data_IF_447855818399
#
_entry.id   IF_447855818399
#
_cell.length_a   1.000
_cell.length_b   1.000
_cell.length_c   1.000
_cell.angle_alpha   90.00
_cell.angle_beta   90.00
_cell.angle_gamma   90.00
#
_symmetry.space_group_name_H-M   'P 1'
#
loop_
_entity.id
_entity.type
_entity.pdbx_description
1 polymer ?
#
# COMPACT_ATOMS: atom_id res chain seq x y z
N UNK A 1 21.86 -11.00 15.94
CA UNK A 1 21.91 -11.81 13.90
C UNK A 1 20.96 -11.56 13.36
N UNK A 2 20.75 -11.02 12.09
CA UNK A 2 20.08 -10.92 11.50
C UNK A 2 19.58 -12.25 10.56
N UNK A 3 18.84 -12.54 10.81
CA UNK A 3 18.94 -14.18 9.75
C UNK A 3 19.57 -13.95 8.15
N UNK A 4 20.10 -15.31 8.07
CA UNK A 4 21.09 -15.12 7.10
C UNK A 4 19.97 -15.18 5.52
N UNK A 5 18.85 -14.71 5.53
CA UNK A 5 18.29 -15.03 4.37
C UNK A 5 17.31 -13.61 4.21
N UNK A 6 17.85 -12.45 5.02
CA UNK A 6 16.88 -11.21 4.88
C UNK A 6 16.88 -10.81 3.47
N UNK A 7 15.87 -10.24 2.71
CA UNK A 7 15.50 -9.53 1.45
C UNK A 7 16.01 -8.12 2.14
N UNK A 8 16.60 -7.16 1.48
CA UNK A 8 17.04 -5.95 1.31
C UNK A 8 15.92 -4.67 0.39
N UNK A 9 15.61 -3.98 0.62
CA UNK A 9 14.43 -3.51 -0.70
C UNK A 9 15.49 -2.22 -1.72
N UNK A 10 14.93 -2.50 -2.85
CA UNK A 10 15.81 -1.16 -3.76
C UNK A 10 15.22 -0.50 -4.09
N UNK A 11 14.04 0.03 -3.31
CA UNK A 11 13.28 1.13 -3.61
C UNK A 11 12.22 0.65 -4.91
N UNK A 12 12.02 -0.18 -5.75
CA UNK A 12 11.60 -0.14 -6.91
C UNK A 12 9.81 -1.78 -6.09
N UNK A 13 10.28 -2.38 -5.40
CA UNK A 13 9.14 -3.00 -5.01
C UNK A 13 7.87 -3.15 -4.21
N UNK A 14 6.95 -3.24 -4.72
CA UNK A 14 5.28 -3.96 -4.31
C UNK A 14 5.01 -4.87 -3.57
N UNK A 15 4.50 -4.06 -2.42
CA UNK A 15 4.61 -5.34 -1.19
C UNK A 15 3.17 -5.78 -1.19
N UNK A 16 3.08 -7.11 -1.13
CA UNK A 16 1.80 -7.73 -0.94
C UNK A 16 1.21 -8.04 -0.09
N UNK A 17 0.15 -8.05 0.78
CA UNK A 17 -0.08 -8.80 2.25
C UNK A 17 0.02 -10.16 2.03
N UNK A 18 0.14 -10.99 3.20
CA UNK A 18 0.38 -12.46 2.90
C UNK A 18 0.20 -12.90 4.61
N UNK A 19 -0.73 -12.18 5.35
CA UNK A 19 -1.18 -12.67 6.23
C UNK A 19 -2.46 -11.52 6.60
N UNK A 20 -3.52 -11.86 6.86
CA UNK A 20 -4.61 -11.08 7.56
C UNK A 20 -5.95 -12.15 8.16
N UNK A 21 -6.85 -11.28 8.80
CA UNK A 21 -8.02 -11.73 9.56
C UNK A 21 -9.02 -12.25 8.18
N UNK A 22 -9.36 -10.82 7.34
CA UNK A 22 -10.47 -10.84 6.54
C UNK A 22 -9.74 -11.26 5.28
N UNK A 23 -10.61 -12.46 4.59
CA UNK A 23 -10.37 -12.04 2.86
C UNK A 23 -10.57 -11.24 1.97
N UNK A 24 -11.12 -9.98 2.79
CA UNK A 24 -11.66 -9.17 1.95
C UNK A 24 -10.61 -7.68 1.55
N UNK A 25 -10.00 -7.80 2.51
CA UNK A 25 -8.72 -6.92 3.29
C UNK A 25 -7.23 -7.23 2.84
N UNK A 26 -7.07 -8.03 2.19
CA UNK A 26 -5.75 -7.51 1.24
C UNK A 26 -5.82 -6.87 0.06
N UNK A 27 -6.28 -6.28 -0.49
CA UNK A 27 -6.02 -4.71 -1.17
C UNK A 27 -5.05 -3.49 -0.48
N UNK A 28 -3.89 -4.28 0.19
CA UNK A 28 -3.10 -2.93 0.89
C UNK A 28 -2.38 -3.24 0.11
N UNK A 29 -1.27 -3.17 -1.18
CA UNK A 29 -0.82 -3.40 -1.38
C UNK A 29 0.40 -1.89 -1.42
N UNK A 30 1.55 -2.53 -1.23
CA UNK A 30 2.29 -0.38 -0.87
C UNK A 30 3.93 -0.83 -1.84
N UNK A 31 4.42 0.54 -2.37
CA UNK A 31 5.48 0.82 -3.10
C UNK A 31 6.39 0.83 -2.05
N UNK A 32 7.23 0.27 -1.43
CA UNK A 32 8.65 0.62 -0.88
C UNK A 32 9.61 1.04 -1.74
N UNK A 33 9.72 2.74 -1.71
CA UNK A 33 10.46 3.35 -2.17
C UNK A 33 11.08 3.56 -1.92
N UNK A 34 11.92 3.36 -0.19
CA UNK A 34 13.25 3.11 0.36
C UNK A 34 14.02 2.24 0.06
N UNK A 35 15.06 2.17 -0.44
CA UNK A 35 16.32 1.30 -0.68
C UNK A 35 16.82 0.54 1.09
N UNK A 36 16.88 -0.34 0.57
CA UNK A 36 17.94 -0.95 2.32
C UNK A 36 16.84 -1.35 3.40
N UNK A 37 15.96 -1.50 3.22
CA UNK A 37 14.77 -1.77 4.52
C UNK A 37 14.85 -3.08 3.87
N UNK A 38 14.81 -4.18 5.27
CA UNK A 38 15.00 -5.90 5.71
C UNK A 38 12.89 -5.66 5.61
N UNK A 39 12.90 -6.66 4.66
CA UNK A 39 11.52 -7.27 4.02
C UNK A 39 11.46 -8.70 5.24
N UNK A 40 10.08 -8.63 5.74
CA UNK A 40 9.47 -10.04 6.68
C UNK A 40 8.90 -10.88 5.38
N UNK A 41 9.35 -12.20 6.49
CA UNK A 41 9.10 -13.17 5.68
C UNK A 41 6.94 -13.43 5.52
N UNK A 42 6.48 -12.27 6.30
CA UNK A 42 5.13 -12.49 6.21
C UNK A 42 4.34 -11.28 4.77
N UNK A 43 5.07 -11.28 3.89
CA UNK A 43 5.41 -9.94 3.00
C UNK A 43 5.68 -10.51 1.29
N UNK A 44 4.73 -10.69 0.65
CA UNK A 44 4.99 -11.46 -0.57
C UNK A 44 5.92 -10.19 -1.43
N UNK A 45 6.72 -9.94 -2.55
CA UNK A 45 7.27 -8.72 -2.70
C UNK A 45 7.15 -9.06 -4.71
N UNK A 46 6.27 -8.14 -5.35
CA UNK A 46 6.31 -8.12 -6.71
C UNK A 46 7.33 -7.08 -7.34
N UNK A 47 8.36 -7.38 -8.11
CA UNK A 47 9.03 -6.75 -8.43
C UNK A 47 8.36 -6.93 -10.26
N UNK A 48 8.68 -5.41 -10.52
CA UNK A 48 8.12 -5.19 -11.97
C UNK A 48 8.98 -3.72 -12.42
N UNK A 49 9.20 -3.89 -13.57
CA UNK A 49 9.75 -2.84 -14.62
C UNK A 49 8.25 -2.10 -14.88
N UNK A 50 7.25 -1.91 -14.76
CA UNK A 50 6.30 -0.77 -14.49
C UNK A 50 6.76 -0.02 -13.72
N UNK A 51 5.65 0.94 -13.17
CA UNK A 51 5.35 2.33 -12.48
C UNK A 51 5.60 1.66 -11.17
N UNK A 52 5.81 1.69 -10.27
CA UNK A 52 5.44 0.62 -8.69
C UNK A 52 4.64 1.14 -8.32
N UNK A 53 4.29 2.71 -8.08
CA UNK A 53 2.89 3.26 -7.33
C UNK A 53 1.76 3.04 -8.33
N UNK A 54 2.10 2.87 -9.32
CA UNK A 54 0.63 2.65 -10.39
C UNK A 54 0.09 1.11 -10.02
N UNK A 55 1.46 0.41 -9.99
CA UNK A 55 1.26 -1.03 -10.17
C UNK A 55 0.71 -1.17 -8.70
N UNK A 56 0.62 -0.51 -7.51
CA UNK A 56 0.32 -0.93 -6.53
C UNK A 56 -0.97 -0.39 -6.03
N UNK A 57 -1.56 1.02 -6.22
CA UNK A 57 -2.26 1.17 -6.88
C UNK A 57 -3.94 0.78 -7.89
N UNK A 58 -3.18 0.06 -8.60
CA UNK A 58 -3.78 -0.83 -9.81
C UNK A 58 -4.25 -2.12 -8.89
N UNK A 59 -3.36 -2.77 -8.25
CA UNK A 59 -3.67 -4.04 -7.29
C UNK A 59 -4.76 -3.62 -6.33
N UNK A 60 -4.40 -2.92 -5.49
CA UNK A 60 -5.74 -2.46 -4.70
C UNK A 60 -7.21 -1.85 -4.82
N UNK A 61 -7.00 -1.52 -6.40
CA UNK A 61 -8.34 -1.04 -7.43
C UNK A 61 -8.79 -2.47 -7.46
N UNK A 62 -8.00 -3.25 -8.47
CA UNK A 62 -8.80 -4.26 -9.30
C UNK A 62 -8.71 -5.99 -8.44
N UNK A 63 -8.04 -6.26 -7.67
CA UNK A 63 -7.31 -7.64 -7.23
C UNK A 63 -8.08 -7.77 -5.78
N UNK A 64 -8.79 -7.05 -5.55
CA UNK A 64 -9.39 -7.51 -3.80
C UNK A 64 -10.00 -8.91 -4.16
N UNK A 65 -11.08 -8.95 -5.15
CA UNK A 65 -11.83 -10.33 -5.36
C UNK A 65 -10.58 -11.69 -5.30
N UNK A 66 -9.82 -11.24 -6.08
CA UNK A 66 -8.61 -11.87 -6.95
C UNK A 66 -8.05 -12.89 -5.89
N UNK A 67 -7.58 -11.61 -4.70
CA UNK A 67 -7.23 -11.90 -3.84
C UNK A 67 -7.90 -13.02 -2.71
N UNK A 68 -9.23 -12.16 -2.45
CA UNK A 68 -9.96 -13.12 -1.87
C UNK A 68 -10.50 -14.48 -2.31
N UNK A 69 -10.48 -14.73 -3.43
CA UNK A 69 -10.82 -16.05 -3.99
C UNK A 69 -9.26 -17.08 -3.61
N UNK A 70 -8.41 -16.55 -3.49
CA UNK A 70 -7.10 -17.17 -3.45
C UNK A 70 -6.79 -17.33 -1.75
N UNK A 71 -7.69 -16.89 -0.36
CA UNK A 71 -6.72 -16.81 0.40
C UNK A 71 -7.01 -17.89 1.15
N UNK A 72 -6.22 -18.77 1.85
CA UNK A 72 -6.37 -19.51 3.07
C UNK A 72 -6.54 -19.81 3.79
N UNK A 73 -6.79 -19.98 4.96
CA UNK A 73 -7.29 -20.64 6.51
C UNK A 73 -8.32 -19.99 7.42
N UNK A 74 -8.54 -20.44 8.67
CA UNK A 74 -9.89 -19.85 9.07
C UNK A 74 -9.66 -18.11 10.09
N UNK A 75 -9.27 -18.35 11.34
CA UNK A 75 -9.50 -17.07 12.43
C UNK A 75 -8.10 -16.32 11.68
N UNK A 76 -6.91 -17.11 11.05
CA UNK A 76 -5.72 -16.45 10.51
C UNK A 76 -5.78 -16.87 9.27
N UNK A 77 -5.65 -15.90 8.08
CA UNK A 77 -5.85 -16.27 6.32
C UNK A 77 -4.25 -15.97 5.63
N UNK A 78 -4.07 -16.59 4.76
CA UNK A 78 -2.94 -16.40 4.32
C UNK A 78 -3.08 -16.39 2.69
N UNK A 79 -2.11 -15.55 2.31
CA UNK A 79 -1.99 -15.33 1.01
C UNK A 79 -0.80 -15.67 0.23
N UNK A 80 -0.92 -16.96 -0.58
CA UNK A 80 0.82 -17.14 -1.01
C UNK A 80 0.88 -17.05 -2.14
N UNK A 81 2.11 -16.99 -2.38
CA UNK A 81 2.56 -15.99 -3.51
C UNK A 81 2.58 -17.40 -4.76
N UNK A 82 2.66 -18.89 -4.77
CA UNK A 82 2.32 -19.60 -5.72
C UNK A 82 0.84 -19.19 -6.06
N UNK A 83 -0.56 -18.70 -5.14
CA UNK A 83 -1.39 -18.46 -5.84
C UNK A 83 -1.68 -16.99 -6.23
N UNK A 84 -0.62 -16.16 -6.60
CA UNK A 84 -0.70 -15.24 -7.16
C UNK A 84 -0.04 -14.97 -8.61
N UNK A 85 0.67 -16.11 -8.76
CA UNK A 85 1.43 -16.59 -10.09
C UNK A 85 0.69 -16.18 -11.09
N UNK A 86 -0.71 -17.15 -10.86
CA UNK A 86 -1.46 -17.18 -12.41
C UNK A 86 -2.73 -15.81 -11.97
N UNK A 87 -2.54 -14.89 -11.47
CA UNK A 87 -3.65 -13.87 -12.00
C UNK A 87 -2.64 -12.91 -12.82
N UNK A 88 -3.44 -13.03 -14.07
CA UNK A 88 -3.23 -11.70 -15.07
C UNK A 88 -3.98 -10.51 -14.62
N UNK A 89 -2.71 -9.81 -15.38
CA UNK A 89 -2.71 -8.12 -15.27
C UNK A 89 -2.22 -7.88 -16.44
N UNK A 90 -3.28 -6.32 -16.94
CA UNK A 90 -2.89 -5.87 -17.84
C UNK A 90 -1.98 -4.43 -17.41
N UNK A 91 -1.47 -3.85 -18.29
CA UNK A 91 -0.62 -2.51 -17.81
C UNK A 91 -1.00 -1.91 -19.05
N UNK A 92 -1.06 -0.39 -18.96
CA UNK A 92 -1.20 0.73 -19.88
C UNK A 92 -0.08 0.80 -20.39
N UNK A 93 0.70 1.55 -21.40
CA UNK A 93 2.23 2.52 -21.51
C UNK A 93 2.67 2.90 -20.14
N UNK A 94 4.14 2.71 -20.12
CA UNK A 94 4.53 3.59 -19.17
C UNK A 94 3.94 4.73 -19.01
N UNK A 95 4.00 5.67 -19.94
CA UNK A 95 3.70 7.31 -20.10
C UNK A 95 2.54 7.69 -19.70
N UNK A 96 1.74 6.33 -19.61
CA UNK A 96 0.32 6.31 -18.73
C UNK A 96 0.12 6.26 -17.51
N UNK A 97 0.95 5.22 -17.01
CA UNK A 97 1.43 4.42 -15.94
C UNK A 97 1.60 6.04 -15.03
N UNK A 98 2.70 6.88 -15.61
CA UNK A 98 3.48 7.82 -14.96
C UNK A 98 2.75 9.06 -15.01
N UNK A 99 1.70 9.36 -15.66
CA UNK A 99 0.83 10.10 -15.74
C UNK A 99 -0.38 9.90 -14.76
N UNK A 100 -0.86 8.85 -14.41
CA UNK A 100 -1.63 8.04 -13.18
C UNK A 100 -1.40 7.82 -11.97
N UNK A 101 0.08 7.67 -11.87
CA UNK A 101 1.07 7.73 -10.42
C UNK A 101 1.18 8.98 -10.13
N UNK A 102 0.87 10.08 -10.98
CA UNK A 102 1.44 11.07 -10.92
C UNK A 102 0.37 12.07 -10.26
N UNK A 103 -0.74 12.01 -10.72
CA UNK A 103 -2.53 12.14 -10.34
C UNK A 103 -2.87 11.84 -9.13
N UNK A 104 -2.75 10.15 -8.69
CA UNK A 104 -2.75 9.75 -6.97
C UNK A 104 -1.48 10.10 -6.29
N UNK A 105 -0.59 10.47 -6.66
CA UNK A 105 0.58 11.26 -6.13
C UNK A 105 -0.17 12.84 -5.27
N UNK A 106 -0.49 13.14 -6.40
CA UNK A 106 -0.89 14.82 -6.18
C UNK A 106 -2.09 14.72 -5.11
N UNK A 107 -2.92 13.35 -5.19
CA UNK A 107 -4.27 13.63 -4.64
C UNK A 107 -4.00 13.15 -2.86
N UNK A 108 -3.44 11.95 -2.88
CA UNK A 108 -2.37 11.89 -1.32
C UNK A 108 -1.57 13.25 -0.72
N UNK A 109 -1.25 13.81 -1.37
CA UNK A 109 -0.46 15.11 -0.87
C UNK A 109 -1.51 16.02 -0.52
N UNK A 110 -2.62 16.62 -1.31
CA UNK A 110 -3.76 17.47 -1.14
C UNK A 110 -4.54 16.74 0.20
N UNK A 111 -4.66 15.34 0.20
CA UNK A 111 -5.46 14.91 1.26
C UNK A 111 -4.68 15.15 2.81
N UNK A 112 -3.20 14.76 2.53
CA UNK A 112 -2.55 15.02 3.97
C UNK A 112 -2.58 16.32 4.54
N UNK A 113 -2.54 17.50 3.25
CA UNK A 113 -2.28 18.60 3.20
C UNK A 113 -4.26 19.57 4.66
N UNK A 114 -4.96 19.05 3.89
CA UNK A 114 -6.14 19.12 4.38
C UNK A 114 -6.10 18.10 5.77
N UNK A 115 -6.06 17.15 6.11
CA UNK A 115 -5.35 16.68 7.08
C UNK A 115 -4.86 17.59 8.46
N UNK A 116 -3.86 18.23 7.50
CA UNK A 116 -3.16 18.80 8.67
C UNK A 116 -3.75 20.29 8.75
N UNK A 117 -4.14 20.67 7.79
CA UNK A 117 -5.41 22.28 8.15
C UNK A 117 -6.42 21.74 9.48
N UNK A 118 -7.20 20.72 9.13
CA UNK A 118 -8.26 20.64 9.93
C UNK A 118 -7.27 20.22 11.42
N UNK A 119 -6.31 19.49 11.25
CA UNK A 119 -5.80 19.37 12.54
C UNK A 119 -5.55 20.87 13.30
N UNK A 120 -4.55 21.35 12.72
CA UNK A 120 -4.69 23.23 13.20
C UNK A 120 -5.67 23.13 13.57
N UNK A 121 -6.81 23.75 12.61
CA UNK A 121 -8.15 24.56 13.09
C UNK A 121 -8.71 23.62 13.96
N UNK A 122 -8.77 22.46 14.42
CA UNK A 122 -9.69 21.65 15.82
C UNK A 122 -8.29 22.71 16.94
N UNK A 123 -7.28 22.48 17.05
CA UNK A 123 -6.50 23.21 18.02
C UNK A 123 -6.70 24.60 18.16
N UNK A 124 -6.70 25.08 17.28
CA UNK A 124 -7.20 26.72 17.47
C UNK A 124 -8.36 26.65 17.89
N UNK A 125 -9.37 25.79 17.47
CA UNK A 125 -10.76 25.62 17.87
C UNK A 125 -10.57 25.56 19.57
N UNK A 126 -9.86 24.45 20.12
CA UNK A 126 -9.88 24.36 21.67
C UNK A 126 -9.30 25.34 21.91
N UNK A 127 -8.49 26.13 21.50
CA UNK A 127 -7.56 27.28 22.29
C UNK A 127 -8.71 28.17 22.42
N UNK A 128 -9.22 28.94 21.81
CA UNK A 128 -10.57 29.53 21.74
C UNK A 128 -11.28 29.31 22.57
N UNK A 129 -11.71 28.06 22.96
CA UNK A 129 -12.94 27.85 23.83
C UNK A 129 -12.46 27.87 25.12
N UNK A 130 -11.48 26.96 25.52
CA UNK A 130 -10.51 27.18 26.79
C UNK A 130 -10.48 28.77 27.13
N UNK A 131 -9.86 30.00 25.94
CA UNK A 131 -9.95 31.00 26.97
C UNK A 131 -10.83 32.00 26.72
N UNK A 132 -12.09 31.88 25.83
CA UNK A 132 -12.64 32.74 25.90
C UNK A 132 -14.26 32.65 26.71
N UNK A 133 -14.30 31.89 27.32
CA UNK A 133 -15.44 31.46 28.19
C UNK A 133 -14.62 31.28 29.74
N UNK A 134 -13.32 31.74 30.42
CA UNK A 134 -12.69 32.35 31.40
C UNK A 134 -14.11 32.40 32.60
#
# INVERSE_FOLDING_TARGET
MPPENLRFSKGTEVLIPRVGEDPMDYNHCTWLSMPDVAIGEMISVFNTDNNPLFTATMFNATLQNEFAMRVEGGSVTNLYFEKLKNIEVSFPSIQEQEKIAAYFENLDHLITLHQHKCDELQKLKKFMLQNMFV
#
